data_IF_269797856271
#
_entry.id   IF_269797856271
#
_cell.length_a   1.000
_cell.length_b   1.000
_cell.length_c   1.000
_cell.angle_alpha   90.00
_cell.angle_beta   90.00
_cell.angle_gamma   90.00
#
_symmetry.space_group_name_H-M   'P 1'
#
loop_
_entity.id
_entity.type
_entity.pdbx_description
1 polymer ?
#
# COMPACT_ATOMS: atom_id res chain seq x y z
N UNK A 1 12.98 11.67 40.82
CA UNK A 1 13.52 11.00 40.03
C UNK A 1 12.90 9.62 39.18
N UNK A 2 12.68 10.39 38.21
CA UNK A 2 11.05 9.04 37.13
C UNK A 2 12.14 8.49 36.10
N UNK A 3 12.06 6.90 36.62
CA UNK A 3 12.65 6.06 35.71
C UNK A 3 11.82 6.16 34.54
N UNK A 4 12.89 6.18 33.42
CA UNK A 4 12.64 5.68 32.29
C UNK A 4 11.87 4.66 31.87
N UNK A 5 10.73 3.81 32.09
CA UNK A 5 10.52 3.35 31.46
C UNK A 5 11.41 2.56 29.80
N UNK A 6 11.70 1.41 29.47
CA UNK A 6 12.56 1.06 28.36
C UNK A 6 10.57 0.97 27.19
N UNK A 7 11.07 1.08 26.42
CA UNK A 7 9.82 1.07 24.97
C UNK A 7 9.56 0.08 25.00
N UNK A 8 8.57 -0.37 25.28
CA UNK A 8 7.49 -1.91 25.07
C UNK A 8 7.26 -1.73 23.32
N UNK A 9 7.65 -2.87 23.10
CA UNK A 9 7.95 -2.79 21.34
C UNK A 9 7.72 -4.29 21.29
N UNK A 10 6.05 -4.44 20.64
CA UNK A 10 5.22 -5.71 20.04
C UNK A 10 5.92 -6.33 18.43
N UNK A 11 6.46 -7.16 18.75
CA UNK A 11 6.75 -8.06 17.78
C UNK A 11 5.70 -8.92 17.10
N UNK A 12 5.81 -8.54 15.70
CA UNK A 12 4.30 -9.20 15.11
C UNK A 12 4.80 -9.97 13.71
N UNK A 13 4.43 -10.93 13.24
CA UNK A 13 4.40 -11.59 12.01
C UNK A 13 3.73 -11.59 10.98
N UNK A 14 3.05 -10.78 9.82
CA UNK A 14 2.56 -10.89 9.33
C UNK A 14 2.71 -11.83 7.78
N UNK A 15 1.67 -12.81 7.62
CA UNK A 15 1.55 -14.16 7.17
C UNK A 15 1.28 -13.56 5.55
N UNK A 16 1.86 -14.52 5.00
CA UNK A 16 1.87 -14.18 3.67
C UNK A 16 0.45 -14.67 3.15
N UNK A 17 -0.12 -13.94 2.00
CA UNK A 17 -1.61 -14.24 1.58
C UNK A 17 -2.70 -13.89 2.61
N UNK A 18 -2.80 -13.35 3.63
CA UNK A 18 -3.84 -13.14 4.92
C UNK A 18 -3.32 -11.95 5.27
N UNK A 19 -4.18 -11.13 5.41
CA UNK A 19 -3.88 -9.57 6.06
C UNK A 19 -4.30 -9.52 7.42
N UNK A 20 -3.71 -8.97 8.22
CA UNK A 20 -3.40 -9.05 9.67
C UNK A 20 -4.27 -7.42 10.03
N UNK A 21 -4.73 -7.14 10.68
CA UNK A 21 -5.61 -6.00 11.19
C UNK A 21 -5.74 -5.54 12.80
N UNK A 22 -5.14 -4.07 12.35
CA UNK A 22 -4.81 -3.56 13.65
C UNK A 22 -5.79 -2.54 13.58
N UNK A 23 -6.43 -2.47 14.94
CA UNK A 23 -7.52 -1.46 15.87
C UNK A 23 -6.81 -0.64 16.13
N UNK A 24 -6.95 0.53 15.93
CA UNK A 24 -6.49 1.93 16.85
C UNK A 24 -5.45 1.86 17.14
N UNK A 25 -4.14 1.68 16.03
CA UNK A 25 -2.96 1.80 15.87
C UNK A 25 -2.34 3.50 16.22
N UNK A 26 -2.99 4.27 16.44
CA UNK A 26 -2.72 5.65 16.30
C UNK A 26 -1.89 6.32 17.41
N UNK A 27 -0.85 7.08 16.83
CA UNK A 27 0.50 7.26 17.10
C UNK A 27 1.49 6.08 17.64
N UNK A 28 1.27 4.83 17.49
CA UNK A 28 1.71 3.78 16.93
C UNK A 28 3.20 4.22 15.62
N UNK A 29 4.50 3.36 15.82
CA UNK A 29 5.40 3.08 14.65
C UNK A 29 5.29 1.91 14.13
N UNK A 30 5.38 1.74 13.34
CA UNK A 30 5.68 0.36 12.22
C UNK A 30 6.95 0.12 11.65
N UNK A 31 7.90 -0.52 12.30
CA UNK A 31 8.99 -1.02 11.98
C UNK A 31 8.97 -2.33 11.49
N UNK A 32 9.59 -2.02 10.15
CA UNK A 32 10.06 -3.84 9.30
C UNK A 32 10.91 -4.20 9.78
N UNK A 33 11.12 -5.68 10.64
CA UNK A 33 12.41 -5.66 10.63
C UNK A 33 12.85 -6.89 9.61
N UNK A 34 12.27 -7.59 8.99
CA UNK A 34 12.32 -8.23 7.95
C UNK A 34 11.31 -8.56 7.16
N UNK A 35 11.42 -8.71 5.52
CA UNK A 35 10.59 -8.70 4.47
C UNK A 35 9.86 -7.28 4.16
N UNK A 36 8.78 -7.26 3.62
CA UNK A 36 8.26 -6.14 2.96
C UNK A 36 6.85 -6.34 3.30
N UNK A 37 6.15 -5.24 3.80
CA UNK A 37 4.49 -4.99 4.25
C UNK A 37 4.00 -4.11 3.46
N UNK A 38 2.50 -4.48 2.93
CA UNK A 38 1.26 -3.63 2.47
C UNK A 38 0.94 -2.89 3.65
N UNK A 39 0.46 -1.83 3.42
CA UNK A 39 -0.11 -1.39 4.55
C UNK A 39 -1.38 -0.30 4.04
N UNK A 40 -2.40 -0.27 4.45
CA UNK A 40 -3.97 0.35 4.22
C UNK A 40 -4.33 0.55 4.83
N UNK A 41 -4.44 1.82 5.36
CA UNK A 41 -5.06 2.63 6.56
C UNK A 41 -6.83 3.44 6.33
N UNK A 42 -7.13 3.15 7.05
CA UNK A 42 -8.92 3.33 7.15
C UNK A 42 -8.89 4.91 7.13
N UNK A 43 -9.13 5.68 6.13
CA UNK A 43 -9.41 6.87 5.22
C UNK A 43 -8.12 7.83 5.27
N UNK A 44 -7.44 6.58 4.62
CA UNK A 44 -6.00 7.39 3.35
C UNK A 44 -6.80 6.52 2.10
N UNK A 45 -6.32 7.33 1.10
CA UNK A 45 -6.01 7.11 0.11
C UNK A 45 -5.31 6.12 -0.68
N UNK A 46 -4.31 6.31 0.03
CA UNK A 46 -2.65 6.12 -0.73
C UNK A 46 -2.51 4.78 0.73
N UNK A 47 -2.11 3.35 -0.25
CA UNK A 47 -1.71 2.20 0.22
C UNK A 47 -0.11 2.73 0.26
N UNK A 48 0.31 2.19 0.96
CA UNK A 48 2.18 2.35 1.17
C UNK A 48 2.86 0.68 1.50
N UNK A 49 4.30 0.62 0.70
CA UNK A 49 4.47 -0.22 1.08
C UNK A 49 6.22 0.07 1.99
N UNK A 50 6.33 -0.85 3.14
CA UNK A 50 7.20 -0.61 4.05
C UNK A 50 8.13 -1.40 3.89
N UNK A 51 9.59 -1.65 3.48
CA UNK A 51 10.20 -2.97 3.56
C UNK A 51 11.12 -2.84 4.71
N UNK A 52 11.95 -4.11 5.41
CA UNK A 52 12.87 -4.11 6.37
C UNK A 52 13.50 -3.34 6.13
N UNK A 53 14.25 -2.44 7.20
CA UNK A 53 15.04 -1.36 7.88
C UNK A 53 13.89 -0.41 7.72
N UNK A 54 12.88 -0.15 7.15
CA UNK A 54 11.84 1.25 7.20
C UNK A 54 11.43 0.97 8.13
N UNK A 55 10.42 2.15 8.30
CA UNK A 55 9.14 2.78 9.63
C UNK A 55 8.16 2.97 8.92
N UNK A 56 7.10 3.31 9.33
CA UNK A 56 6.03 4.29 9.20
C UNK A 56 5.43 4.34 10.29
N UNK A 57 5.11 5.96 9.90
CA UNK A 57 4.52 6.62 12.11
C UNK A 57 2.76 6.59 11.46
N UNK A 58 2.19 6.22 12.25
CA UNK A 58 0.32 6.03 12.07
C UNK A 58 0.16 7.34 12.84
N UNK A 59 -0.01 8.25 12.36
CA UNK A 59 -0.72 9.65 12.54
C UNK A 59 -2.25 9.46 12.94
N UNK A 60 -2.88 9.05 11.39
CA UNK A 60 -4.39 8.86 11.82
C UNK A 60 -4.68 7.74 12.52
N UNK A 61 -6.32 8.33 13.33
CA UNK A 61 -6.79 7.33 13.62
C UNK A 61 -7.85 6.36 12.94
N UNK A 62 -8.04 4.65 12.99
CA UNK A 62 -8.59 4.06 12.01
C UNK A 62 -7.65 2.67 12.35
N UNK A 63 -8.23 1.89 11.15
CA UNK A 63 -7.95 0.51 10.96
C UNK A 63 -7.15 0.20 10.06
N UNK A 64 -5.37 -0.47 10.52
CA UNK A 64 -4.76 -0.79 9.87
C UNK A 64 -4.52 -2.09 9.58
N UNK A 65 -4.37 -1.92 8.13
CA UNK A 65 -4.72 -3.56 7.68
C UNK A 65 -3.36 -3.60 7.21
N UNK A 66 -2.55 -5.00 7.31
CA UNK A 66 -1.13 -5.34 7.05
C UNK A 66 -0.99 -6.88 6.46
N UNK A 67 -0.76 -6.76 4.99
CA UNK A 67 -0.31 -7.83 3.74
C UNK A 67 1.35 -7.87 3.70
N UNK A 68 1.95 -9.12 3.46
CA UNK A 68 3.13 -9.25 3.20
C UNK A 68 2.91 -9.17 1.69
N UNK A 69 4.07 -8.64 1.14
CA UNK A 69 3.94 -7.96 0.06
C UNK A 69 5.36 -9.39 -0.86
N UNK A 70 5.59 -10.45 0.03
CA UNK A 70 6.75 -11.76 -0.06
C UNK A 70 5.72 -12.72 -0.62
N UNK A 71 6.66 -13.54 -0.66
CA UNK A 71 6.66 -15.15 -0.86
C UNK A 71 6.88 -15.73 0.64
N UNK A 72 7.85 -14.89 1.28
CA UNK A 72 7.68 -15.47 3.11
C UNK A 72 7.01 -14.65 3.83
N UNK A 73 7.02 -14.92 5.13
CA UNK A 73 6.51 -13.54 6.15
C UNK A 73 6.89 -12.73 6.47
N UNK A 74 6.51 -11.42 6.65
CA UNK A 74 7.01 -10.15 7.34
C UNK A 74 7.54 -10.29 8.44
N UNK A 75 8.39 -9.75 9.34
CA UNK A 75 8.84 -9.81 10.86
C UNK A 75 8.42 -7.78 11.18
N UNK A 76 7.28 -7.37 11.56
CA UNK A 76 6.94 -5.83 11.93
C UNK A 76 7.33 -5.83 13.70
N UNK A 77 7.71 -4.61 14.06
CA UNK A 77 8.32 -4.10 15.23
C UNK A 77 6.84 -2.80 15.18
N UNK A 78 6.06 -2.87 16.30
CA UNK A 78 5.33 -1.74 16.75
C UNK A 78 5.73 -1.42 18.02
N UNK A 79 5.88 -0.14 17.98
CA UNK A 79 6.20 0.66 19.54
C UNK A 79 5.48 2.24 19.13
N UNK A 80 5.36 2.32 20.15
CA UNK A 80 4.96 4.26 20.36
C UNK A 80 5.81 4.72 19.83
N UNK A 81 5.22 5.70 18.66
CA UNK A 81 6.30 6.78 18.40
C UNK A 81 7.01 7.59 19.11
N UNK A 82 6.06 8.25 20.14
CA UNK A 82 7.44 9.09 21.35
C UNK A 82 8.57 8.42 21.76
N UNK A 83 8.21 6.75 21.72
CA UNK A 83 9.34 6.02 22.40
C UNK A 83 10.61 5.45 21.23
N UNK A 84 10.26 5.99 20.40
CA UNK A 84 10.99 5.19 18.86
C UNK A 84 12.71 6.00 18.89
N UNK A 85 13.63 5.48 18.76
CA UNK A 85 14.79 6.34 18.40
C UNK A 85 15.00 6.90 16.86
N UNK A 86 15.39 8.13 17.59
CA UNK A 86 15.91 9.31 16.78
C UNK A 86 16.45 9.21 15.30
N UNK A 87 17.46 7.69 15.63
CA UNK A 87 18.36 7.58 14.36
C UNK A 87 17.57 6.58 13.27
N UNK A 88 16.01 6.21 13.40
CA UNK A 88 15.32 5.71 12.28
C UNK A 88 14.61 6.78 11.63
N UNK A 89 15.02 7.56 11.19
CA UNK A 89 15.03 8.81 9.74
C UNK A 89 15.29 8.88 8.79
N UNK A 90 14.41 7.96 7.50
CA UNK A 90 15.44 7.36 5.98
C UNK A 90 15.59 8.80 5.71
N UNK A 91 16.33 9.26 4.87
CA UNK A 91 16.58 10.26 4.13
C UNK A 91 15.94 10.78 2.45
N UNK A 92 15.49 11.94 2.15
CA UNK A 92 14.79 11.94 1.26
C UNK A 92 14.74 11.43 -0.14
N UNK A 93 15.86 10.73 -0.28
CA UNK A 93 16.38 10.13 -1.63
C UNK A 93 15.56 8.89 -1.26
N UNK A 94 16.01 7.88 -0.25
CA UNK A 94 15.10 6.92 -0.45
C UNK A 94 13.58 6.85 0.13
N UNK A 95 12.92 7.87 0.49
CA UNK A 95 11.73 8.10 -0.04
C UNK A 95 11.09 7.92 -1.45
N UNK A 96 12.05 8.78 -2.10
CA UNK A 96 11.60 8.66 -3.63
C UNK A 96 12.03 7.84 -4.35
N UNK A 97 13.06 6.42 -4.14
CA UNK A 97 13.56 5.48 -4.85
C UNK A 97 12.18 4.66 -4.15
N UNK A 98 11.57 4.36 -3.13
CA UNK A 98 10.35 4.01 -3.02
C UNK A 98 9.00 4.12 -3.67
N UNK A 99 8.69 5.07 -4.03
CA UNK A 99 7.86 5.95 -4.96
C UNK A 99 7.54 5.34 -6.17
N UNK A 100 8.96 5.09 -6.49
CA UNK A 100 9.11 4.91 -8.33
C UNK A 100 8.92 3.23 -8.11
N UNK A 101 9.47 2.27 -7.02
CA UNK A 101 9.10 1.06 -7.33
C UNK A 101 7.93 0.43 -6.81
N UNK A 102 7.45 1.47 -6.21
CA UNK A 102 5.66 1.46 -6.45
C UNK A 102 4.73 1.51 -7.25
N UNK A 103 5.07 2.70 -8.27
CA UNK A 103 4.41 3.00 -8.95
C UNK A 103 4.60 2.00 -10.42
N UNK A 104 5.92 1.83 -10.81
CA UNK A 104 6.42 0.02 -11.21
C UNK A 104 5.70 -0.94 -11.23
N UNK A 105 5.38 -1.58 -9.99
CA UNK A 105 4.57 -2.52 -10.05
C UNK A 105 2.79 -2.43 -10.17
N UNK A 106 2.54 -1.36 -9.79
CA UNK A 106 1.18 -1.12 -9.90
C UNK A 106 0.83 -1.11 -11.00
N UNK A 107 1.58 -0.80 -12.46
CA UNK A 107 1.45 -0.68 -13.61
C UNK A 107 1.85 -2.12 -14.14
N UNK A 108 2.39 -2.71 -13.70
CA UNK A 108 2.76 -4.19 -13.97
C UNK A 108 1.43 -5.17 -13.64
N UNK A 109 0.91 -4.58 -12.21
CA UNK A 109 -0.42 -5.52 -11.68
C UNK A 109 -1.67 -5.36 -12.43
N UNK A 110 -1.92 -3.94 -12.97
CA UNK A 110 -2.74 -3.45 -13.98
C UNK A 110 -2.51 -4.00 -15.33
N UNK A 111 -1.40 -4.58 -15.95
CA UNK A 111 -1.05 -4.96 -17.19
C UNK A 111 -1.43 -6.29 -16.87
N UNK A 112 -1.20 -6.85 -15.59
CA UNK A 112 -1.31 -8.65 -15.61
C UNK A 112 -3.52 -8.46 -15.38
N UNK A 113 -3.85 -7.78 -15.01
CA UNK A 113 -5.15 -7.66 -14.76
C UNK A 113 -5.76 -7.33 -16.68
N UNK A 114 -5.38 -6.60 -17.42
CA UNK A 114 -5.84 -6.72 -18.70
C UNK A 114 -5.25 -7.85 -19.62
N UNK A 115 -4.25 -8.49 -19.22
CA UNK A 115 -4.00 -9.74 -19.96
C UNK A 115 -5.15 -11.09 -19.75
N UNK A 116 -5.51 -10.55 -17.99
CA UNK A 116 -6.34 -11.67 -17.62
C UNK A 116 -7.60 -11.54 -18.41
N UNK A 117 -8.08 -10.83 -18.56
CA UNK A 117 -9.45 -9.99 -18.87
C UNK A 117 -9.30 -10.01 -20.26
N UNK A 118 -8.46 -9.85 -21.08
CA UNK A 118 -8.46 -10.32 -22.81
C UNK A 118 -8.82 -11.90 -23.04
N UNK A 119 -7.88 -12.76 -21.93
CA UNK A 119 -7.95 -14.27 -21.72
C UNK A 119 -9.28 -14.60 -21.42
N UNK A 120 -9.91 -14.23 -20.38
CA UNK A 120 -11.08 -14.77 -20.39
C UNK A 120 -12.03 -14.28 -21.38
N UNK A 121 -12.39 -12.84 -21.98
CA UNK A 121 -13.14 -12.60 -22.98
C UNK A 121 -12.68 -13.89 -24.38
N UNK A 122 -11.74 -14.26 -24.70
CA UNK A 122 -11.47 -14.62 -25.38
C UNK A 122 -12.04 -16.37 -24.95
N UNK A 123 -11.91 -17.10 -24.06
CA UNK A 123 -12.32 -18.40 -23.54
C UNK A 123 -13.70 -18.19 -23.50
N UNK A 124 -14.64 -16.94 -23.39
CA UNK A 124 -16.18 -16.92 -23.39
C UNK A 124 -16.82 -16.55 -24.71
N UNK A 125 -15.95 -16.91 -25.61
CA UNK A 125 -15.75 -16.93 -27.32
C UNK A 125 -16.66 -15.44 -27.90
N UNK A 126 -15.90 -14.04 -26.86
CA UNK A 126 -16.34 -12.92 -27.65
C UNK A 126 -15.56 -12.48 -28.50
N UNK A 127 -16.04 -12.43 -29.71
CA UNK A 127 -15.12 -11.51 -31.04
C UNK A 127 -14.81 -10.96 -31.22
N UNK A 128 -13.02 -10.69 -31.74
CA UNK A 128 -12.66 -9.94 -31.78
C UNK A 128 -12.68 -8.20 -31.68
N UNK A 129 -13.75 -8.47 -32.51
CA UNK A 129 -14.12 -6.89 -32.61
C UNK A 129 -15.48 -6.01 -31.62
N UNK A 130 -15.70 -7.01 -31.12
CA UNK A 130 -16.44 -6.68 -30.08
C UNK A 130 -15.60 -6.06 -28.49
N UNK A 131 -14.52 -7.16 -28.50
CA UNK A 131 -13.20 -6.75 -27.98
C UNK A 131 -12.59 -5.58 -27.41
N UNK A 132 -12.49 -4.67 -28.99
CA UNK A 132 -12.01 -3.45 -29.40
C UNK A 132 -13.30 -2.71 -29.21
N UNK A 133 -13.95 -3.02 -29.29
CA UNK A 133 -15.69 -1.56 -28.94
C UNK A 133 -15.27 -1.58 -27.60
N UNK A 134 -15.16 -2.76 -26.42
CA UNK A 134 -15.44 -2.40 -25.06
C UNK A 134 -14.08 -2.05 -24.49
N UNK A 135 -12.75 -2.19 -25.43
CA UNK A 135 -11.46 -1.14 -25.00
C UNK A 135 -11.82 0.15 -24.81
N UNK A 136 -12.55 0.64 -26.51
CA UNK A 136 -12.80 1.96 -26.44
C UNK A 136 -13.39 2.96 -25.85
N UNK A 137 -14.88 2.26 -25.23
CA UNK A 137 -15.63 2.70 -24.93
C UNK A 137 -15.13 2.85 -23.27
N UNK A 138 -14.41 1.69 -22.51
CA UNK A 138 -13.71 2.17 -21.10
C UNK A 138 -12.71 3.31 -21.28
N UNK A 139 -11.85 3.47 -22.66
CA UNK A 139 -10.94 4.72 -22.22
C UNK A 139 -11.94 5.59 -22.73
N UNK A 140 -13.22 5.82 -23.02
CA UNK A 140 -13.36 6.43 -23.31
C UNK A 140 -13.99 7.30 -21.60
N UNK A 141 -14.59 6.61 -21.17
CA UNK A 141 -15.15 6.34 -19.71
C UNK A 141 -13.56 7.03 -18.93
N UNK A 142 -12.50 6.25 -18.93
CA UNK A 142 -11.44 6.04 -17.93
C UNK A 142 -11.30 7.57 -18.35
N UNK A 143 -11.27 8.47 -19.55
CA UNK A 143 -10.50 9.90 -19.81
C UNK A 143 -11.78 11.13 -18.84
N UNK A 144 -13.07 10.37 -19.33
CA UNK A 144 -14.33 11.13 -18.81
C UNK A 144 -14.30 11.50 -17.24
N UNK A 145 -14.34 10.39 -16.82
CA UNK A 145 -13.79 10.37 -15.21
C UNK A 145 -12.73 11.22 -14.53
N UNK A 146 -11.41 11.23 -15.86
CA UNK A 146 -10.43 11.89 -15.43
C UNK A 146 -10.79 13.65 -15.87
N UNK A 147 -11.48 14.04 -16.31
CA UNK A 147 -11.99 15.36 -16.98
C UNK A 147 -12.59 15.53 -15.11
N UNK A 148 -13.57 15.05 -14.72
CA UNK A 148 -14.13 15.40 -13.60
C UNK A 148 -13.23 15.82 -12.29
N UNK A 149 -12.27 15.10 -12.26
CA UNK A 149 -11.08 15.55 -11.41
C UNK A 149 -10.27 16.50 -11.17
N UNK A 150 -10.53 17.33 -12.45
CA UNK A 150 -10.10 18.47 -12.97
C UNK A 150 -10.60 19.84 -12.92
N UNK A 151 -11.40 19.53 -12.23
CA UNK A 151 -12.33 20.95 -11.95
C UNK A 151 -12.47 21.68 -10.80
N UNK A 152 -11.63 22.98 -10.08
CA UNK A 152 -11.59 23.66 -9.58
C UNK A 152 -12.96 23.49 -8.89
N UNK A 153 -13.57 23.43 -7.44
CA UNK A 153 -14.90 23.46 -7.19
C UNK A 153 -14.80 24.75 -6.88
N UNK A 154 -15.27 26.29 -7.94
CA UNK A 154 -16.06 27.28 -7.32
C UNK A 154 -17.05 27.37 -8.57
N UNK A 155 -18.01 27.77 -8.59
CA UNK A 155 -18.98 28.53 -8.39
C UNK A 155 -20.40 28.18 -8.38
#
# INVERSE_FOLDING_TARGET
MSATAAPVTLALVVPVGRAMRLSQPRGARLAVGAGRVWVTQSGRSEDRFVGAGDWLDIVDAGVLVLESDGIEPALVHLCRAADAPAASRPGPLRRRLATLRTALRAWHQRRALRALDDRLLADIGVPAALRRSLAAERAAADAALGWRRRMPSGW
#
